data_IF_048814501932
#
_entry.id   IF_048814501932
#
_cell.length_a   1.000
_cell.length_b   1.000
_cell.length_c   1.000
_cell.angle_alpha   90.00
_cell.angle_beta   90.00
_cell.angle_gamma   90.00
#
_symmetry.space_group_name_H-M   'P 1'
#
loop_
_entity.id
_entity.type
_entity.pdbx_description
1 polymer ?
#
# COMPACT_ATOMS: atom_id res chain seq x y z
N UNK A 1 -5.40 -45.96 9.82
CA UNK A 1 -6.79 -45.47 9.35
C UNK A 1 -7.53 -44.47 10.42
N UNK A 2 -6.99 -44.36 11.39
CA UNK A 2 -7.23 -43.22 12.58
C UNK A 2 -6.66 -41.84 12.63
N UNK A 3 -5.86 -41.32 11.67
CA UNK A 3 -5.19 -40.40 11.79
C UNK A 3 -5.51 -38.92 10.46
N UNK A 4 -6.18 -39.38 9.89
CA UNK A 4 -6.89 -38.46 8.85
C UNK A 4 -8.16 -37.34 9.38
N UNK A 5 -8.74 -38.29 10.52
CA UNK A 5 -10.15 -37.17 11.13
C UNK A 5 -9.42 -36.35 12.39
N UNK A 6 -8.38 -36.10 12.37
CA UNK A 6 -8.06 -35.05 13.92
C UNK A 6 -8.08 -33.67 12.91
N UNK A 7 -7.57 -33.46 11.49
CA UNK A 7 -7.27 -32.07 11.12
C UNK A 7 -8.87 -30.86 10.94
N UNK A 8 -9.75 -31.14 11.15
CA UNK A 8 -11.18 -30.64 10.97
C UNK A 8 -11.68 -29.94 11.62
N UNK A 9 -10.60 -29.51 12.78
CA UNK A 9 -10.96 -28.54 14.11
C UNK A 9 -9.69 -27.50 14.27
N UNK A 10 -8.81 -27.44 13.81
CA UNK A 10 -7.46 -26.22 14.22
C UNK A 10 -8.81 -25.14 13.42
N UNK A 11 -9.02 -24.25 14.73
CA UNK A 11 -9.60 -22.67 13.86
C UNK A 11 -8.50 -22.10 13.45
N UNK A 12 -8.20 -21.52 12.25
CA UNK A 12 -6.99 -20.72 12.26
C UNK A 12 -7.17 -19.49 12.94
N UNK A 13 -5.81 -19.19 13.11
CA UNK A 13 -5.32 -18.31 14.22
C UNK A 13 -6.24 -17.01 13.44
N UNK A 14 -6.25 -15.83 14.35
CA UNK A 14 -7.61 -15.00 13.78
C UNK A 14 -6.65 -14.19 12.85
N UNK A 15 -6.75 -13.59 11.81
CA UNK A 15 -5.52 -12.33 11.06
C UNK A 15 -5.03 -11.78 11.38
N UNK A 16 -5.52 -11.01 12.62
CA UNK A 16 -4.41 -10.22 13.24
C UNK A 16 -3.35 -10.67 14.53
N UNK A 17 -3.11 -12.21 14.78
CA UNK A 17 -2.50 -12.69 15.30
C UNK A 17 -1.00 -12.88 14.64
N UNK A 18 -1.68 -13.14 13.26
CA UNK A 18 -0.45 -13.59 11.98
C UNK A 18 0.01 -12.26 11.45
N UNK A 19 -0.41 -10.75 11.96
CA UNK A 19 0.68 -9.72 11.46
C UNK A 19 0.99 -9.22 12.37
N UNK A 20 2.45 -8.88 11.75
CA UNK A 20 3.15 -8.01 12.81
C UNK A 20 3.58 -6.47 12.04
N UNK A 21 3.36 -5.36 13.02
CA UNK A 21 3.47 -4.17 12.89
C UNK A 21 4.76 -3.36 12.81
N UNK A 22 5.90 -2.74 12.16
CA UNK A 22 6.76 -2.55 12.51
C UNK A 22 7.30 -1.04 12.20
N UNK A 23 8.21 -0.12 12.25
CA UNK A 23 8.63 0.86 11.86
C UNK A 23 10.22 0.80 11.21
N UNK A 24 10.58 0.29 9.95
CA UNK A 24 11.73 0.16 9.77
C UNK A 24 12.79 1.49 8.91
N UNK A 25 13.80 1.22 8.89
CA UNK A 25 14.94 2.01 8.48
C UNK A 25 15.16 1.39 7.04
N UNK A 26 14.69 1.49 5.71
CA UNK A 26 14.91 0.65 4.51
C UNK A 26 16.33 1.41 4.15
N UNK A 27 16.75 0.06 3.13
CA UNK A 27 17.89 0.66 2.33
C UNK A 27 17.87 -0.29 0.94
N UNK A 28 17.83 0.67 -0.12
CA UNK A 28 18.03 -0.31 -1.29
C UNK A 28 17.99 -2.26 -1.43
N UNK A 29 19.73 -2.14 -0.83
CA UNK A 29 19.31 -3.69 -0.75
C UNK A 29 18.29 -4.57 0.19
N UNK A 30 17.66 -3.64 1.27
CA UNK A 30 16.65 -4.38 1.64
C UNK A 30 15.50 -4.73 1.00
N UNK A 31 15.21 -3.45 0.29
CA UNK A 31 14.24 -3.64 -0.93
C UNK A 31 14.29 -4.48 -1.97
N UNK A 32 15.49 -4.73 -2.43
CA UNK A 32 15.91 -5.38 -3.42
C UNK A 32 15.59 -6.95 -3.00
N UNK A 33 15.86 -7.50 -2.15
CA UNK A 33 15.52 -8.70 -1.19
C UNK A 33 14.26 -8.99 -1.16
N UNK A 34 13.38 -8.02 -1.30
CA UNK A 34 11.73 -8.26 -1.56
C UNK A 34 11.21 -9.08 -2.98
N UNK A 35 10.52 -9.64 -2.57
CA UNK A 35 10.23 -10.74 -4.42
C UNK A 35 8.71 -9.64 -4.57
N UNK A 36 8.40 -10.02 -5.89
CA UNK A 36 7.18 -9.63 -6.70
C UNK A 36 6.39 -10.96 -6.21
N UNK A 37 5.25 -10.78 -5.74
CA UNK A 37 4.50 -12.02 -5.74
C UNK A 37 4.06 -12.28 -7.40
N UNK A 38 3.30 -13.54 -7.59
CA UNK A 38 3.64 -14.20 -8.85
C UNK A 38 2.54 -13.94 -10.02
N UNK A 39 1.50 -13.07 -8.68
CA UNK A 39 -0.22 -13.37 -9.38
C UNK A 39 -0.02 -11.08 -9.79
N UNK A 40 1.45 -10.71 -9.60
CA UNK A 40 1.11 -9.31 -9.84
C UNK A 40 2.12 -9.09 -11.01
N UNK A 41 1.17 -8.10 -11.36
CA UNK A 41 1.48 -7.66 -12.83
C UNK A 41 3.12 -6.44 -13.00
N UNK A 42 3.68 -6.84 -13.84
CA UNK A 42 4.85 -6.17 -14.20
C UNK A 42 4.81 -4.23 -14.07
N UNK A 43 5.45 -3.76 -12.25
CA UNK A 43 5.46 -2.61 -12.67
C UNK A 43 6.24 -1.38 -13.64
N UNK A 44 5.46 -0.14 -13.51
CA UNK A 44 5.71 0.74 -15.02
C UNK A 44 6.72 2.14 -14.37
N UNK A 45 7.26 2.29 -14.44
CA UNK A 45 7.74 3.60 -13.58
C UNK A 45 7.02 4.80 -14.77
N UNK A 46 5.90 5.44 -14.06
CA UNK A 46 5.30 6.65 -14.66
C UNK A 46 5.46 7.86 -14.13
N UNK A 47 4.91 8.78 -14.30
CA UNK A 47 4.89 10.20 -13.89
C UNK A 47 4.58 9.71 -12.00
N UNK A 48 3.28 8.84 -11.57
CA UNK A 48 2.93 8.51 -10.47
C UNK A 48 4.45 8.43 -9.76
N UNK A 49 5.13 7.30 -9.90
CA UNK A 49 6.19 7.22 -9.08
C UNK A 49 7.27 8.21 -9.25
N UNK A 50 7.51 9.06 -10.50
CA UNK A 50 8.50 9.71 -10.31
C UNK A 50 8.16 11.36 -9.38
N UNK A 51 6.47 11.26 -9.24
CA UNK A 51 5.77 12.23 -7.96
C UNK A 51 6.45 11.86 -6.61
N UNK A 52 6.46 10.64 -6.66
CA UNK A 52 6.27 9.95 -5.39
C UNK A 52 7.72 10.08 -4.64
N UNK A 53 8.63 9.68 -5.45
CA UNK A 53 10.05 9.85 -5.44
C UNK A 53 10.54 11.34 -5.54
N UNK A 54 10.35 12.65 -5.74
CA UNK A 54 10.59 13.78 -5.59
C UNK A 54 10.14 14.02 -4.27
N UNK A 55 8.99 13.57 -3.87
CA UNK A 55 8.30 14.00 -2.44
C UNK A 55 9.03 13.20 -1.41
N UNK A 56 9.39 11.97 -1.38
CA UNK A 56 10.12 11.30 -0.82
C UNK A 56 11.76 12.09 -0.30
N UNK A 57 12.45 12.69 -1.58
CA UNK A 57 13.19 13.93 -1.47
C UNK A 57 13.25 14.87 -0.49
N UNK A 58 11.84 15.55 -0.61
CA UNK A 58 11.90 16.37 0.28
C UNK A 58 11.09 16.40 1.18
N UNK A 59 10.71 15.43 1.99
CA UNK A 59 10.33 14.90 2.80
C UNK A 59 10.93 14.30 4.13
N UNK A 60 12.28 14.75 3.60
CA UNK A 60 13.24 13.78 4.70
C UNK A 60 12.85 12.29 4.59
N UNK A 61 12.82 11.37 3.13
CA UNK A 61 12.90 10.13 3.33
C UNK A 61 11.77 9.14 3.86
N UNK A 62 10.44 9.32 3.94
CA UNK A 62 9.66 8.72 4.98
C UNK A 62 8.70 8.58 3.75
N UNK A 63 7.88 7.15 3.91
CA UNK A 63 7.81 6.77 3.01
C UNK A 63 5.83 6.77 3.40
N UNK A 64 4.75 7.65 2.76
CA UNK A 64 3.34 7.89 3.02
C UNK A 64 2.78 6.26 3.07
N UNK A 65 2.01 6.09 4.76
CA UNK A 65 1.61 4.50 4.45
C UNK A 65 1.95 3.64 4.59
N UNK A 66 1.22 2.80 5.04
CA UNK A 66 1.92 1.42 5.46
C UNK A 66 2.18 0.40 4.22
N UNK A 67 3.47 -0.25 3.84
CA UNK A 67 4.01 -1.02 3.15
C UNK A 67 3.82 -2.74 3.86
N UNK A 68 3.10 -3.72 2.59
CA UNK A 68 2.58 -4.77 3.38
C UNK A 68 3.12 -5.82 2.68
N UNK A 69 3.82 -6.51 3.54
CA UNK A 69 4.57 -7.85 3.15
C UNK A 69 3.97 -9.00 3.49
N UNK A 70 4.33 -9.86 2.31
CA UNK A 70 3.75 -11.37 2.69
C UNK A 70 5.15 -12.66 2.86
N UNK A 71 4.73 -13.47 3.89
CA UNK A 71 5.68 -14.76 3.87
C UNK A 71 4.75 -15.80 4.17
N UNK A 72 5.40 -17.28 3.77
CA UNK A 72 4.59 -17.91 4.13
C UNK A 72 5.32 -18.87 4.94
N UNK A 73 4.27 -19.64 6.16
CA UNK A 73 4.81 -20.42 7.40
C UNK A 73 5.74 -21.31 6.82
N UNK A 74 7.09 -21.15 7.46
CA UNK A 74 8.45 -21.98 7.27
C UNK A 74 9.11 -21.91 6.44
N UNK A 75 9.29 -20.88 5.58
CA UNK A 75 9.65 -20.02 4.30
C UNK A 75 10.20 -18.30 4.73
N UNK A 76 11.78 -18.33 4.61
CA UNK A 76 12.17 -16.75 4.63
C UNK A 76 11.95 -15.36 3.74
N UNK A 77 11.60 -16.10 2.55
CA UNK A 77 10.85 -15.05 1.53
C UNK A 77 9.80 -13.98 2.01
N UNK A 78 10.22 -12.82 1.55
CA UNK A 78 9.34 -11.81 1.77
C UNK A 78 8.61 -11.26 0.52
N UNK A 79 7.86 -11.40 0.21
CA UNK A 79 6.93 -10.46 -0.94
C UNK A 79 6.00 -9.22 -0.77
N UNK A 80 6.29 -8.75 -1.44
CA UNK A 80 5.54 -6.76 -1.86
C UNK A 80 4.47 -6.99 -2.27
N UNK A 81 3.38 -7.52 -1.21
CA UNK A 81 1.72 -7.10 -1.49
C UNK A 81 1.06 -6.03 -1.51
N UNK A 82 1.35 -4.86 -1.45
CA UNK A 82 0.96 -3.53 -1.41
C UNK A 82 2.20 -2.51 -1.13
N UNK A 83 2.56 -1.65 -1.94
CA UNK A 83 3.49 -0.21 -1.54
C UNK A 83 4.70 -0.53 -2.87
N UNK A 84 4.18 -1.66 -3.93
CA UNK A 84 4.81 -1.38 -5.05
C UNK A 84 5.61 -0.15 -6.25
N UNK A 85 4.77 0.67 -5.91
CA UNK A 85 4.56 2.01 -6.53
C UNK A 85 6.11 2.77 -5.47
N UNK A 86 5.40 2.80 -4.39
CA UNK A 86 6.47 3.79 -3.27
C UNK A 86 7.62 3.27 -3.37
N UNK A 87 8.02 1.96 -2.85
CA UNK A 87 8.96 1.46 -3.47
C UNK A 87 10.02 1.26 -4.55
N UNK A 88 9.13 1.20 -5.21
CA UNK A 88 10.01 1.66 -7.30
C UNK A 88 10.40 3.22 -6.86
N UNK A 89 9.83 3.88 -6.38
CA UNK A 89 9.56 5.19 -6.10
C UNK A 89 11.19 5.76 -5.36
N UNK A 90 11.06 4.66 -3.93
CA UNK A 90 12.59 4.66 -2.96
C UNK A 90 13.73 4.67 -3.70
N UNK A 91 13.89 3.13 -4.78
CA UNK A 91 14.86 3.25 -5.70
C UNK A 91 15.19 3.92 -6.29
N UNK A 92 14.59 4.71 -7.33
CA UNK A 92 14.79 5.97 -8.30
C UNK A 92 15.05 7.30 -7.61
N UNK A 93 14.57 7.52 -6.89
CA UNK A 93 14.98 8.95 -5.88
C UNK A 93 16.04 8.69 -5.51
N UNK A 94 17.26 7.90 -5.62
CA UNK A 94 18.69 8.09 -5.14
C UNK A 94 19.07 8.05 -3.34
N UNK A 95 17.82 8.46 -2.85
CA UNK A 95 17.59 8.30 -1.15
C UNK A 95 18.91 6.42 -0.89
N UNK A 96 19.83 7.34 0.23
CA UNK A 96 20.11 5.74 1.01
C UNK A 96 19.78 5.01 1.47
N UNK A 97 18.74 6.07 2.58
CA UNK A 97 17.77 5.05 3.31
C UNK A 97 16.56 5.96 3.46
N UNK A 98 15.48 5.34 3.37
CA UNK A 98 14.15 5.84 4.22
C UNK A 98 13.38 5.01 5.17
N UNK A 99 12.64 5.43 5.87
CA UNK A 99 11.71 4.93 7.17
C UNK A 99 10.07 5.03 6.30
N UNK A 100 10.11 3.44 6.70
CA UNK A 100 8.51 3.16 6.59
C UNK A 100 8.03 2.07 7.80
N UNK A 101 6.67 2.12 7.88
CA UNK A 101 5.66 1.82 8.60
C UNK A 101 5.78 0.52 7.50
N UNK A 102 5.83 -0.96 8.30
CA UNK A 102 5.78 -2.37 7.66
C UNK A 102 4.56 -2.88 8.13
N UNK A 103 3.75 -3.85 7.80
CA UNK A 103 3.19 -4.73 8.42
C UNK A 103 3.64 -5.77 7.14
N UNK A 104 3.92 -7.09 8.37
CA UNK A 104 4.42 -8.62 7.73
C UNK A 104 3.46 -9.24 7.73
N UNK A 105 2.60 -10.27 7.09
CA UNK A 105 1.61 -10.69 7.43
C UNK A 105 2.11 -12.10 7.13
N UNK A 106 1.65 -13.12 7.57
CA UNK A 106 2.61 -14.86 7.31
C UNK A 106 0.79 -15.35 7.16
N UNK A 107 1.34 -15.87 6.15
CA UNK A 107 0.17 -17.23 5.29
C UNK A 107 0.36 -18.39 5.04
N UNK A 108 -0.42 -19.38 5.21
CA UNK A 108 -0.25 -21.07 5.09
C UNK A 108 0.11 -21.21 3.76
N UNK A 109 -0.10 -20.53 2.35
CA UNK A 109 0.33 -20.78 1.19
C UNK A 109 -0.09 -19.58 0.45
N UNK A 110 0.61 -20.05 -1.01
CA UNK A 110 0.79 -18.89 -1.73
C UNK A 110 -0.90 -18.68 -1.94
N UNK A 111 -1.92 -19.52 -2.51
CA UNK A 111 -3.23 -19.21 -2.73
C UNK A 111 -4.01 -17.78 -1.50
N UNK A 112 -3.64 -18.25 -0.26
CA UNK A 112 -4.14 -17.58 0.88
C UNK A 112 -3.66 -16.00 0.81
N UNK A 113 -2.15 -16.25 0.70
CA UNK A 113 -1.14 -15.11 0.02
C UNK A 113 -1.78 -14.23 -1.32
N UNK A 114 -2.40 -14.54 -2.17
CA UNK A 114 -3.26 -14.10 -3.00
C UNK A 114 -4.10 -13.88 -2.81
N UNK A 115 -5.29 -14.36 -2.08
CA UNK A 115 -6.88 -13.93 -2.00
C UNK A 115 -6.70 -12.53 -0.99
N UNK A 116 -5.34 -12.35 -0.14
CA UNK A 116 -5.14 -11.04 0.55
C UNK A 116 -4.81 -10.32 -0.62
N UNK A 117 -3.87 -10.26 -1.38
CA UNK A 117 -3.54 -9.65 -2.25
C UNK A 117 -4.93 -8.92 -3.19
N UNK A 118 -5.32 -10.09 -3.25
CA UNK A 118 -6.47 -9.31 -4.75
C UNK A 118 -7.63 -8.05 -3.92
N UNK A 119 -7.51 -8.46 -1.98
CA UNK A 119 -8.48 -7.98 -1.27
C UNK A 119 -8.18 -6.64 -0.83
N UNK A 120 -6.49 -6.13 -0.53
CA UNK A 120 -5.78 -5.10 -0.68
C UNK A 120 -6.05 -4.21 -1.74
N UNK A 121 -6.14 -4.41 -2.85
CA UNK A 121 -5.82 -4.25 -3.98
C UNK A 121 -7.20 -3.64 -4.92
N UNK A 122 -8.21 -4.34 -4.33
CA UNK A 122 -9.63 -4.28 -4.66
C UNK A 122 -10.26 -3.11 -3.72
N UNK A 123 -10.05 -3.29 -2.24
CA UNK A 123 -10.64 -2.45 -1.26
C UNK A 123 -9.93 -0.82 -1.80
N UNK A 124 -9.67 -0.53 -2.43
CA UNK A 124 -9.06 0.92 -2.78
C UNK A 124 -10.19 1.48 -3.06
N UNK A 125 -11.39 2.13 -1.95
CA UNK A 125 -11.78 3.31 -2.97
C UNK A 125 -11.17 4.36 -3.70
N UNK A 126 -11.56 5.03 -4.82
CA UNK A 126 -10.46 6.26 -5.52
C UNK A 126 -11.34 7.43 -4.61
N UNK A 127 -10.78 8.36 -4.44
CA UNK A 127 -11.09 9.40 -4.19
C UNK A 127 -11.66 10.34 -4.96
N UNK A 128 -13.04 10.76 -5.39
CA UNK A 128 -13.43 11.47 -6.66
C UNK A 128 -13.04 12.99 -6.34
N UNK A 129 -12.83 13.95 -7.31
CA UNK A 129 -12.52 15.60 -7.13
C UNK A 129 -12.91 16.02 -6.00
N UNK A 130 -14.50 15.71 -5.89
CA UNK A 130 -15.18 16.30 -4.33
C UNK A 130 -14.53 15.93 -3.51
N UNK A 131 -14.28 14.43 -3.08
CA UNK A 131 -13.47 14.40 -2.13
C UNK A 131 -12.49 15.02 -1.71
N UNK A 132 -11.72 15.01 -2.59
CA UNK A 132 -10.24 15.96 -2.16
C UNK A 132 -10.64 17.78 -2.03
N UNK A 133 -11.91 17.62 -2.84
CA UNK A 133 -11.77 19.62 -2.53
C UNK A 133 -12.73 19.80 -0.99
N UNK A 134 -13.41 18.89 -0.52
CA UNK A 134 -14.29 18.78 0.72
C UNK A 134 -12.69 18.62 1.50
N UNK A 135 -12.08 17.77 1.49
CA UNK A 135 -10.63 17.42 2.27
C UNK A 135 -9.64 18.78 2.28
N UNK A 136 -9.52 19.16 1.69
CA UNK A 136 -8.59 20.40 1.40
C UNK A 136 -9.95 21.88 1.75
N UNK A 137 -10.76 22.03 2.07
CA UNK A 137 -11.62 23.15 2.37
C UNK A 137 -11.35 23.62 3.93
N UNK A 138 -10.71 22.56 4.91
CA UNK A 138 -10.82 22.38 6.44
C UNK A 138 -9.08 23.16 6.28
N UNK A 139 -8.75 23.10 5.11
CA UNK A 139 -6.93 23.79 5.35
C UNK A 139 -6.34 24.38 4.77
N UNK A 140 -7.03 24.99 3.78
CA UNK A 140 -6.77 26.27 2.65
C UNK A 140 -8.27 27.34 2.78
N UNK A 141 -7.16 28.25 3.45
CA UNK A 141 -8.12 29.49 3.20
C UNK A 141 -8.86 30.21 1.90
N UNK A 142 -7.63 29.79 1.42
CA UNK A 142 -7.95 30.02 -0.53
C UNK A 142 -9.39 28.95 -1.17
N UNK A 143 -9.27 28.15 -0.46
CA UNK A 143 -10.21 26.88 -1.78
C UNK A 143 -11.20 27.57 -0.94
N UNK A 144 -11.89 27.99 -0.26
CA UNK A 144 -12.91 28.34 1.05
C UNK A 144 -13.47 29.29 -0.08
N UNK A 145 -12.69 30.25 -0.64
CA UNK A 145 -13.21 31.21 -1.42
C UNK A 145 -13.60 31.00 -2.94
N UNK A 146 -12.65 30.03 -3.82
CA UNK A 146 -13.23 29.47 -4.88
C UNK A 146 -13.84 28.62 -4.72
N UNK A 147 -14.47 28.11 -3.62
CA UNK A 147 -16.18 26.95 -3.38
C UNK A 147 -17.21 27.89 -3.91
N UNK A 148 -17.07 29.22 -2.94
CA UNK A 148 -18.34 30.39 -2.83
C UNK A 148 -18.19 30.71 -3.94
N UNK A 149 -17.49 31.04 -4.75
CA UNK A 149 -16.94 31.73 -6.52
C UNK A 149 -17.60 30.55 -7.31
N UNK A 150 -17.19 29.49 -7.21
CA UNK A 150 -16.88 28.17 -8.25
C UNK A 150 -17.89 27.18 -7.96
N UNK A 151 -18.65 27.41 -6.90
CA UNK A 151 -19.78 26.18 -6.61
C UNK A 151 -20.45 25.54 -7.51
N UNK A 152 -20.96 26.39 -8.17
CA UNK A 152 -21.35 26.16 -10.06
C UNK A 152 -20.59 25.00 -10.74
N UNK A 153 -19.34 25.18 -10.82
CA UNK A 153 -18.46 24.09 -11.60
C UNK A 153 -18.02 23.37 -11.29
N UNK A 154 -17.82 23.19 -9.94
CA UNK A 154 -17.42 21.85 -9.07
C UNK A 154 -18.27 21.12 -8.65
N UNK A 155 -19.83 21.69 -8.32
CA UNK A 155 -21.13 20.33 -8.27
C UNK A 155 -21.47 20.25 -9.42
N UNK A 156 -21.79 20.60 -10.42
CA UNK A 156 -22.36 20.59 -11.45
C UNK A 156 -21.38 19.25 -12.31
N UNK A 157 -20.26 19.24 -12.24
CA UNK A 157 -19.29 18.17 -13.18
C UNK A 157 -19.66 16.57 -12.07
N UNK A 158 -19.87 16.58 -11.31
CA UNK A 158 -20.01 15.33 -10.31
C UNK A 158 -21.02 15.30 -10.66
N UNK A 159 -22.07 15.58 -10.84
CA UNK A 159 -23.80 14.95 -11.65
C UNK A 159 -23.39 14.61 -12.76
N UNK A 160 -22.93 14.83 -13.80
CA UNK A 160 -22.42 14.51 -15.22
C UNK A 160 -22.30 13.12 -15.55
N UNK A 161 -21.29 12.81 -14.53
CA UNK A 161 -20.26 11.68 -14.35
C UNK A 161 -21.06 10.41 -13.79
#
# INVERSE_FOLDING_TARGET
>A
MSEVVMMKGMKQAPKAARSKMDTLMLTPSITEAWLAPPFQRPLKINERVRAIALDLRHNGGVIDGILTLGTIEGDTALYLLDGQHRVAAFRISELKECIADVRICTFANMGEMGDEFVKLNSAIVRMTPDDVLRGMEGTHPVDHNIKEDCNFVAYNNVRRA
#
